data_IF_935658652767
#
_entry.id   IF_935658652767
#
_cell.length_a   1.000
_cell.length_b   1.000
_cell.length_c   1.000
_cell.angle_alpha   90.00
_cell.angle_beta   90.00
_cell.angle_gamma   90.00
#
_symmetry.space_group_name_H-M   'P 1'
#
loop_
_entity.id
_entity.type
_entity.pdbx_description
1 polymer ?
#
# COMPACT_ATOMS: atom_id res chain seq x y z
N UNK A 1 17.49 7.93 -8.89
CA UNK A 1 17.17 6.87 -9.64
C UNK A 1 15.54 7.08 -10.04
N UNK A 2 14.69 7.35 -9.59
CA UNK A 2 13.61 7.66 -9.86
C UNK A 2 12.32 6.90 -10.22
N UNK A 3 12.39 5.79 -9.70
CA UNK A 3 11.67 5.08 -9.74
C UNK A 3 10.49 4.37 -8.92
N UNK A 4 9.70 4.10 -8.53
CA UNK A 4 8.59 3.70 -7.55
C UNK A 4 8.87 2.57 -7.20
N UNK A 5 8.78 1.98 -6.04
CA UNK A 5 8.63 0.98 -5.25
C UNK A 5 7.19 0.20 -4.74
N UNK A 6 6.77 -0.91 -5.27
CA UNK A 6 5.52 -1.42 -4.70
C UNK A 6 5.75 -2.54 -3.99
N UNK A 7 5.31 -2.70 -3.06
CA UNK A 7 5.31 -3.72 -2.04
C UNK A 7 4.35 -4.48 -2.11
N UNK A 8 4.45 -6.02 -2.22
CA UNK A 8 3.65 -6.68 -2.53
C UNK A 8 3.74 -8.28 -1.83
N UNK A 9 2.42 -8.98 -1.89
CA UNK A 9 2.37 -9.95 -1.21
C UNK A 9 2.99 -11.39 -2.00
N UNK A 10 3.39 -12.29 -1.53
CA UNK A 10 3.27 -13.85 -2.38
C UNK A 10 2.28 -14.93 -2.65
N UNK A 11 2.70 -15.70 -2.76
CA UNK A 11 1.34 -16.46 -3.72
C UNK A 11 0.67 -17.58 -2.20
N UNK A 12 1.84 -17.99 -1.36
CA UNK A 12 1.35 -18.46 -0.40
C UNK A 12 1.60 -17.61 0.90
N UNK A 13 0.71 -16.95 1.96
CA UNK A 13 0.63 -15.70 3.04
C UNK A 13 -0.17 -16.34 3.71
N UNK A 14 0.42 -15.74 5.15
CA UNK A 14 -0.02 -15.52 6.18
C UNK A 14 -1.30 -14.41 6.90
N UNK A 15 -1.70 -14.29 8.25
CA UNK A 15 -2.38 -13.13 8.54
C UNK A 15 -1.57 -12.12 8.48
N UNK A 16 0.17 -11.87 8.75
CA UNK A 16 0.87 -11.19 8.92
C UNK A 16 0.82 -9.81 8.66
N UNK A 17 0.87 -8.82 8.60
CA UNK A 17 0.53 -6.93 7.92
C UNK A 17 1.58 -6.94 7.83
N UNK A 18 3.06 -7.13 8.01
CA UNK A 18 4.16 -5.88 7.57
C UNK A 18 4.19 -5.33 6.65
N UNK A 19 3.72 -6.20 5.86
CA UNK A 19 3.71 -5.39 4.30
C UNK A 19 3.12 -3.60 4.24
N UNK A 20 1.60 -3.99 4.84
CA UNK A 20 0.71 -2.71 4.89
C UNK A 20 1.91 -1.83 5.86
N UNK A 21 2.26 -1.93 6.81
CA UNK A 21 2.86 -0.74 7.85
C UNK A 21 4.18 -0.07 6.81
N UNK A 22 5.19 -1.46 6.08
CA UNK A 22 6.23 -0.99 5.41
C UNK A 22 5.94 -0.28 4.36
N UNK A 23 4.80 -0.46 3.42
CA UNK A 23 4.19 0.60 2.52
C UNK A 23 4.02 2.13 2.96
N UNK A 24 3.30 2.09 4.20
CA UNK A 24 3.36 3.80 4.38
C UNK A 24 4.44 4.04 5.27
N UNK A 25 5.01 3.31 6.32
CA UNK A 25 6.63 3.70 6.46
C UNK A 25 7.39 3.76 5.88
N UNK A 26 7.95 3.79 4.31
CA UNK A 26 8.18 3.71 3.55
C UNK A 26 7.52 4.83 2.22
N UNK A 27 6.53 5.65 2.31
CA UNK A 27 5.54 6.34 1.41
C UNK A 27 6.14 5.78 0.46
N UNK A 28 5.17 4.16 -0.06
CA UNK A 28 5.59 3.63 -1.25
C UNK A 28 4.56 3.88 -2.29
N UNK A 29 3.48 4.86 -1.84
CA UNK A 29 2.48 5.04 -2.57
C UNK A 29 1.80 3.96 -2.73
N UNK A 30 2.01 2.86 -2.97
CA UNK A 30 1.65 1.70 -4.48
C UNK A 30 1.82 0.72 -3.29
N UNK A 31 0.81 -0.32 -3.25
CA UNK A 31 1.04 -2.00 -2.41
C UNK A 31 -0.09 -3.28 -3.44
N UNK A 32 0.74 -3.72 -3.42
CA UNK A 32 0.20 -4.95 -4.25
C UNK A 32 -0.08 -6.48 -3.63
N UNK A 33 -1.39 -6.19 -2.82
CA UNK A 33 -1.36 -7.17 -1.62
C UNK A 33 -2.52 -8.70 -1.99
N UNK A 34 -3.29 -8.13 -3.39
CA UNK A 34 -4.29 -9.26 -2.94
C UNK A 34 -5.74 -8.96 -4.07
N UNK A 35 -6.34 -9.95 -3.99
CA UNK A 35 -8.01 -9.58 -4.35
C UNK A 35 -8.89 -9.21 -3.13
N UNK A 36 -9.64 -8.97 -3.04
CA UNK A 36 -10.63 -8.59 -2.34
C UNK A 36 -11.48 -9.84 -1.66
N UNK A 37 -10.46 -10.66 -1.70
CA UNK A 37 -10.91 -12.44 -0.83
C UNK A 37 -9.63 -13.03 -0.41
N UNK A 38 -10.35 -13.85 0.46
CA UNK A 38 -9.48 -14.58 1.29
C UNK A 38 -8.70 -13.83 2.41
N UNK A 39 -9.39 -14.56 3.97
CA UNK A 39 -8.92 -13.39 4.84
C UNK A 39 -7.01 -13.37 4.77
N UNK A 40 -6.07 -13.86 4.38
CA UNK A 40 -4.83 -13.77 3.98
C UNK A 40 -4.27 -12.37 3.43
N UNK A 41 -5.02 -11.98 2.43
CA UNK A 41 -5.47 -10.72 2.08
C UNK A 41 -5.80 -9.70 2.51
N UNK A 42 -7.09 -9.87 3.11
CA UNK A 42 -8.07 -8.99 3.92
C UNK A 42 -7.39 -8.63 4.82
N UNK A 43 -6.64 -9.47 5.40
CA UNK A 43 -5.43 -9.04 7.05
C UNK A 43 -4.76 -7.27 6.30
N UNK A 44 -4.00 -7.49 5.34
CA UNK A 44 -3.61 -6.19 4.87
C UNK A 44 -4.27 -5.39 4.57
N UNK A 45 -5.48 -5.26 3.67
CA UNK A 45 -5.98 -4.49 4.07
C UNK A 45 -6.77 -3.34 5.05
N UNK A 46 -7.62 -4.62 5.83
CA UNK A 46 -7.88 -3.75 7.35
C UNK A 46 -6.77 -3.39 8.13
N UNK A 47 -5.51 -3.89 7.64
CA UNK A 47 -4.39 -2.91 8.42
C UNK A 47 -4.45 -1.41 7.99
N UNK A 48 -4.33 -1.48 6.63
CA UNK A 48 -4.00 -0.13 5.94
C UNK A 48 -5.25 0.96 6.48
N UNK A 49 -6.60 0.51 7.13
CA UNK A 49 -8.21 0.81 7.09
C UNK A 49 -6.98 1.11 8.70
N UNK A 50 -6.83 0.35 9.31
CA UNK A 50 -6.33 1.03 10.52
C UNK A 50 -5.01 1.53 10.58
N UNK A 51 -4.38 2.12 10.09
CA UNK A 51 -3.25 3.27 10.00
C UNK A 51 -3.66 4.15 9.48
N UNK A 52 -4.75 4.20 8.54
CA UNK A 52 -5.02 5.56 8.10
C UNK A 52 -6.19 6.08 9.11
N UNK A 53 -6.86 5.26 10.28
CA UNK A 53 -7.43 5.31 11.17
C UNK A 53 -6.51 5.86 12.30
N UNK A 54 -5.09 5.32 11.99
CA UNK A 54 -4.21 5.94 13.67
C UNK A 54 -3.75 7.20 13.60
N UNK A 55 -3.60 7.24 11.85
CA UNK A 55 -2.93 9.23 10.74
C UNK A 55 -4.15 10.30 11.41
N UNK A 56 -5.09 9.26 11.33
CA UNK A 56 -6.60 10.49 11.29
C UNK A 56 -6.69 12.00 10.57
N UNK A 57 -6.31 12.93 10.85
CA UNK A 57 -6.11 14.23 9.44
C UNK A 57 -4.65 14.11 8.95
N UNK A 58 -3.75 13.08 9.67
CA UNK A 58 -2.72 13.40 9.02
C UNK A 58 -2.18 12.51 7.88
N UNK A 59 -3.17 11.70 7.38
CA UNK A 59 -3.45 10.84 6.47
C UNK A 59 -3.63 11.11 5.36
N UNK A 60 -2.62 10.43 4.34
CA UNK A 60 -2.71 10.82 2.89
C UNK A 60 -3.07 10.21 1.58
N UNK A 61 -4.09 10.22 0.48
CA UNK A 61 -3.70 9.22 -0.64
C UNK A 61 -3.98 9.66 -1.96
N UNK A 62 -2.66 9.90 -2.69
CA UNK A 62 -1.99 10.68 -3.71
C UNK A 62 -2.82 9.67 -4.33
N UNK A 63 -3.42 8.89 -4.76
CA UNK A 63 -3.92 8.40 -5.86
C UNK A 63 -2.91 8.26 -7.28
N UNK A 64 -3.28 9.14 -8.40
CA UNK A 64 -2.65 9.45 -9.83
C UNK A 64 -1.13 10.03 -9.38
N UNK A 65 -1.06 10.94 -8.19
CA UNK A 65 0.72 11.63 -7.92
C UNK A 65 1.23 10.56 -7.59
N UNK A 66 0.97 9.50 -6.94
CA UNK A 66 2.42 8.01 -6.62
C UNK A 66 2.74 7.67 -8.06
N UNK A 67 2.65 8.02 -9.05
CA UNK A 67 3.02 7.68 -10.54
C UNK A 67 3.92 8.77 -10.76
N UNK A 68 5.44 9.13 -10.19
CA UNK A 68 6.05 10.32 -9.95
C UNK A 68 6.94 10.04 -11.14
N UNK A 69 7.05 8.98 -11.31
CA UNK A 69 8.23 8.30 -12.20
C UNK A 69 7.37 8.21 -13.70
N UNK A 70 6.78 8.45 -13.61
CA UNK A 70 5.57 9.06 -15.61
C UNK A 70 5.82 10.37 -15.98
N UNK A 71 5.95 10.85 -16.69
CA UNK A 71 5.96 12.09 -17.42
C UNK A 71 4.80 12.26 -18.13
N UNK A 72 3.67 13.10 -17.42
CA UNK A 72 2.40 13.35 -18.16
C UNK A 72 3.09 14.13 -19.71
N UNK A 73 2.79 13.73 -20.63
CA UNK A 73 2.13 14.37 -21.88
C UNK A 73 0.95 15.20 -22.04
N UNK A 74 0.80 16.39 -21.27
CA UNK A 74 -0.43 17.12 -21.64
C UNK A 74 0.19 17.99 -22.62
#
# INVERSE_FOLDING_TARGET
AGFTCVVSHRSGETEDTTIADLAVGLNTGQIKTGSMSRSDRIAKYNRLLAIEEQLGITAEFDGEKTYHNLKRNV
#
